data_IF_026152991668
#
_entry.id   IF_026152991668
#
_cell.length_a   1.000
_cell.length_b   1.000
_cell.length_c   1.000
_cell.angle_alpha   90.00
_cell.angle_beta   90.00
_cell.angle_gamma   90.00
#
_symmetry.space_group_name_H-M   'P 1'
#
loop_
_entity.id
_entity.type
_entity.pdbx_description
1 polymer ?
#
# COMPACT_ATOMS: atom_id res chain seq x y z
N UNK A 1 0.98 -11.60 -9.01
CA UNK A 1 0.02 -10.09 -8.10
C UNK A 1 1.18 -9.52 -7.33
N UNK A 2 1.88 -8.71 -6.51
CA UNK A 2 2.97 -8.31 -5.75
C UNK A 2 2.13 -7.61 -4.85
N UNK A 3 1.93 -7.72 -3.97
CA UNK A 3 1.48 -6.89 -2.68
C UNK A 3 1.88 -5.96 -2.13
N UNK A 4 1.55 -4.55 -1.94
CA UNK A 4 2.36 -3.34 -1.51
C UNK A 4 1.18 -2.82 -0.71
N UNK A 5 2.32 -2.90 0.96
CA UNK A 5 1.34 -1.95 1.95
C UNK A 5 2.06 -0.62 1.48
N UNK A 6 0.73 -0.24 2.11
CA UNK A 6 0.69 1.46 2.76
C UNK A 6 0.37 1.44 3.36
N UNK A 7 0.64 2.11 4.76
CA UNK A 7 0.69 2.70 5.75
C UNK A 7 0.22 4.19 6.07
N UNK A 8 -1.05 4.19 6.20
CA UNK A 8 -1.78 5.63 6.57
C UNK A 8 -1.57 6.50 7.44
N UNK A 9 -1.32 7.88 7.22
CA UNK A 9 -1.35 8.33 8.64
C UNK A 9 -3.03 9.34 8.71
N UNK A 10 -3.48 9.55 10.15
CA UNK A 10 -4.74 10.05 10.43
C UNK A 10 -4.58 11.27 9.98
N UNK A 11 -5.31 12.12 9.06
CA UNK A 11 -4.85 13.49 9.00
C UNK A 11 -3.76 13.77 8.27
N UNK A 12 -2.99 13.06 7.47
CA UNK A 12 -2.40 13.06 7.04
C UNK A 12 -2.37 13.79 5.41
N UNK A 13 -3.36 12.60 4.62
CA UNK A 13 -3.59 12.77 3.14
C UNK A 13 -4.55 12.37 3.06
N UNK A 14 -5.78 13.59 2.96
CA UNK A 14 -6.94 12.46 2.28
C UNK A 14 -7.38 11.98 1.31
N UNK A 15 -7.59 10.87 1.48
CA UNK A 15 -8.16 9.60 0.16
C UNK A 15 -6.85 9.11 -0.68
N UNK A 16 -6.03 9.25 0.20
CA UNK A 16 -4.72 8.51 -0.05
C UNK A 16 -4.96 7.16 -0.94
N UNK A 17 -5.89 6.53 -0.51
CA UNK A 17 -6.00 4.98 -1.06
C UNK A 17 -6.63 5.57 -2.48
N UNK A 18 -7.29 6.01 -2.51
CA UNK A 18 -7.91 6.62 -4.04
C UNK A 18 -6.49 7.12 -4.92
N UNK A 19 -6.20 8.01 -4.40
CA UNK A 19 -5.06 8.27 -5.38
C UNK A 19 -3.48 6.86 -5.25
N UNK A 20 -3.39 6.51 -4.54
CA UNK A 20 -3.07 5.35 -5.13
C UNK A 20 -3.51 4.41 -6.12
N UNK A 21 -5.05 3.79 -5.91
CA UNK A 21 -5.47 2.98 -6.94
C UNK A 21 -6.07 3.91 -8.25
N UNK A 22 -5.68 5.23 -8.42
CA UNK A 22 -5.19 6.01 -9.81
C UNK A 22 -3.86 5.55 -10.41
N UNK A 23 -2.69 5.99 -9.62
CA UNK A 23 -1.53 5.71 -9.74
C UNK A 23 -1.15 4.14 -10.14
N UNK A 24 -2.01 3.52 -9.57
CA UNK A 24 -1.85 1.90 -10.20
C UNK A 24 -2.43 1.82 -11.89
N UNK A 25 -3.70 1.89 -11.87
CA UNK A 25 -4.33 2.65 -13.21
C UNK A 25 -3.54 2.93 -14.16
N UNK A 26 -2.96 4.34 -14.08
CA UNK A 26 -1.92 5.20 -14.77
C UNK A 26 -1.02 4.13 -15.06
N UNK A 27 -0.21 3.72 -14.13
CA UNK A 27 1.02 2.68 -14.55
C UNK A 27 0.56 1.53 -15.28
N UNK A 28 -0.32 0.76 -15.08
CA UNK A 28 -1.18 0.19 -16.28
C UNK A 28 -1.27 0.45 -17.83
N UNK A 29 -1.89 1.94 -17.63
CA UNK A 29 -2.29 2.65 -18.66
C UNK A 29 -1.08 2.84 -19.41
N UNK A 30 -0.18 3.16 -19.15
CA UNK A 30 0.86 3.34 -19.59
C UNK A 30 1.78 2.09 -19.89
N UNK A 31 1.97 1.05 -20.03
CA UNK A 31 2.44 -0.31 -19.67
C UNK A 31 3.81 -0.47 -19.22
N UNK A 32 3.46 0.51 -17.52
CA UNK A 32 4.88 0.05 -16.89
C UNK A 32 4.65 -1.02 -15.94
N UNK A 33 3.31 -1.03 -15.57
CA UNK A 33 3.16 -2.07 -15.18
C UNK A 33 1.87 -2.95 -16.27
N UNK A 34 2.90 -4.55 -16.17
CA UNK A 34 2.26 -5.06 -17.90
C UNK A 34 1.30 -6.43 -17.65
N UNK A 35 0.60 -7.03 -17.81
CA UNK A 35 -0.07 -7.86 -17.47
C UNK A 35 0.43 -9.20 -17.28
N UNK A 36 1.74 -9.59 -17.14
CA UNK A 36 2.53 -10.31 -16.58
C UNK A 36 2.72 -9.86 -14.83
N UNK A 37 2.71 -8.49 -14.43
CA UNK A 37 3.44 -8.12 -13.39
C UNK A 37 2.47 -7.32 -12.99
N UNK A 38 1.01 -7.55 -12.48
CA UNK A 38 0.40 -6.47 -11.66
C UNK A 38 0.93 -6.38 -9.84
N UNK A 39 0.78 -5.42 -9.23
CA UNK A 39 0.27 -5.10 -7.67
C UNK A 39 -1.01 -5.07 -7.53
N UNK A 40 -1.37 -4.85 -5.83
CA UNK A 40 -2.28 -5.07 -5.27
C UNK A 40 -1.81 -4.20 -3.75
N UNK A 41 -2.66 -2.97 -4.21
CA UNK A 41 -2.15 -2.51 -3.33
C UNK A 41 -3.19 -2.67 -1.79
N UNK A 42 -2.42 -2.88 -0.54
CA UNK A 42 -2.77 -2.98 0.76
C UNK A 42 -2.66 -1.90 1.95
N UNK A 43 -3.85 -1.14 2.01
CA UNK A 43 -3.89 0.06 2.64
C UNK A 43 -4.39 -0.42 4.23
N UNK A 44 -3.80 -0.06 5.51
CA UNK A 44 -4.18 -0.07 7.00
C UNK A 44 -3.44 1.67 7.51
N UNK A 45 -3.87 1.48 8.58
CA UNK A 45 -3.72 2.83 9.40
C UNK A 45 -3.04 2.38 9.91
N UNK A 46 -1.77 3.42 10.56
CA UNK A 46 -1.12 2.85 11.77
C UNK A 46 -0.49 4.31 12.42
N UNK A 47 -1.83 5.19 12.86
CA UNK A 47 -1.46 6.42 13.09
C UNK A 47 -2.15 6.81 14.68
N UNK A 48 -2.25 5.71 15.73
CA UNK A 48 -2.49 6.21 16.91
C UNK A 48 -1.75 6.83 17.73
N UNK A 49 -0.45 5.59 18.07
CA UNK A 49 0.69 5.55 19.02
C UNK A 49 1.99 5.64 18.47
N UNK A 50 3.11 5.61 19.26
CA UNK A 50 4.29 5.06 18.46
C UNK A 50 4.24 3.84 18.50
N UNK A 51 5.40 3.47 17.72
CA UNK A 51 5.31 2.21 17.18
C UNK A 51 4.45 1.39 16.41
N UNK A 52 2.87 1.69 16.28
CA UNK A 52 1.72 1.22 15.62
C UNK A 52 1.75 1.00 13.84
N UNK A 53 2.80 2.25 13.75
CA UNK A 53 3.14 1.99 12.09
C UNK A 53 4.15 0.47 11.75
N UNK A 54 5.15 0.32 13.02
CA UNK A 54 6.13 -0.82 12.80
C UNK A 54 5.14 -2.22 13.15
N UNK A 55 4.37 -2.39 14.03
CA UNK A 55 3.76 -3.43 14.54
C UNK A 55 2.39 -3.59 13.07
N UNK A 56 1.68 -2.75 12.60
CA UNK A 56 1.13 -2.86 10.76
C UNK A 56 1.83 -3.34 10.23
N UNK A 57 2.98 -3.10 10.39
CA UNK A 57 4.19 -2.95 9.04
C UNK A 57 4.66 -5.06 9.02
N UNK A 58 4.80 -5.26 9.82
CA UNK A 58 4.82 -6.63 10.98
C UNK A 58 3.91 -7.26 10.31
N UNK A 59 2.86 -6.97 10.63
CA UNK A 59 1.47 -7.92 10.28
C UNK A 59 1.20 -8.21 9.09
N UNK A 60 1.46 -6.80 8.15
CA UNK A 60 1.03 -6.99 6.71
C UNK A 60 2.43 -7.72 6.39
N UNK A 61 3.35 -8.21 6.10
CA UNK A 61 4.74 -8.82 5.94
C UNK A 61 4.62 -10.45 6.39
N UNK A 62 4.10 -10.59 7.68
CA UNK A 62 3.87 -11.59 8.07
C UNK A 62 2.93 -12.55 8.08
N UNK A 63 1.30 -11.96 7.82
CA UNK A 63 0.01 -12.81 8.01
C UNK A 63 -0.02 -12.43 6.24
N UNK A 64 -0.30 -11.30 5.84
CA UNK A 64 -0.92 -10.61 4.61
C UNK A 64 0.16 -10.61 3.43
N UNK A 65 1.35 -11.22 3.62
CA UNK A 65 2.47 -11.32 2.29
C UNK A 65 2.81 -10.60 1.63
N UNK A 66 2.65 -8.67 2.15
CA UNK A 66 3.20 -7.95 1.59
C UNK A 66 4.43 -8.37 1.81
N UNK A 67 5.27 -7.64 0.34
CA UNK A 67 7.22 -7.34 0.23
C UNK A 67 7.26 -6.53 0.12
N UNK A 68 6.94 -4.99 0.04
CA UNK A 68 7.10 -3.62 -0.20
C UNK A 68 5.81 -2.53 0.23
N UNK A 69 6.69 -1.74 0.72
CA UNK A 69 5.80 -0.89 2.04
C UNK A 69 6.12 0.55 1.17
N UNK A 70 5.25 1.31 1.63
CA UNK A 70 5.21 2.92 0.69
C UNK A 70 4.29 3.35 2.05
#
# INVERSE_FOLDING_TARGET
>A
LIKVGHIGAVNALRNDERLLEISRKSLHKEGILGDDLDIEIVSQNGCGDSYEGVAVAADMYHLQKVKAFI
#
